data_IF_466499808586
#
_entry.id   IF_466499808586
#
_cell.length_a   1.000
_cell.length_b   1.000
_cell.length_c   1.000
_cell.angle_alpha   90.00
_cell.angle_beta   90.00
_cell.angle_gamma   90.00
#
_symmetry.space_group_name_H-M   'P 1'
#
loop_
_entity.id
_entity.type
_entity.pdbx_description
1 polymer ?
#
# COMPACT_ATOMS: atom_id res chain seq x y z
N UNK A 1 31.27 -51.30 17.23
CA UNK A 1 30.36 -53.01 17.73
C UNK A 1 29.24 -52.81 18.04
N UNK A 2 28.60 -53.58 17.56
CA UNK A 2 27.28 -54.23 17.31
C UNK A 2 25.88 -53.04 16.84
N UNK A 3 25.47 -53.77 15.86
CA UNK A 3 25.03 -54.96 14.87
C UNK A 3 23.65 -55.25 15.95
N UNK A 4 22.11 -55.10 15.61
CA UNK A 4 21.42 -56.27 15.44
C UNK A 4 20.03 -56.07 14.45
N UNK A 5 19.89 -56.82 13.17
CA UNK A 5 18.54 -56.94 13.09
C UNK A 5 18.37 -58.38 13.31
N UNK A 6 17.30 -58.71 13.76
CA UNK A 6 16.88 -59.61 12.85
C UNK A 6 14.92 -59.76 12.51
N UNK A 7 14.31 -59.78 11.70
CA UNK A 7 13.86 -60.36 11.07
C UNK A 7 12.34 -61.57 11.01
N UNK A 8 11.48 -61.74 10.38
CA UNK A 8 10.92 -62.48 10.09
C UNK A 8 9.54 -63.45 10.79
N UNK A 9 8.83 -63.52 10.13
CA UNK A 9 7.59 -64.11 10.45
C UNK A 9 6.25 -64.18 9.70
N UNK A 10 6.45 -64.82 8.93
CA UNK A 10 5.29 -65.78 7.95
C UNK A 10 4.68 -66.50 8.80
N UNK A 11 3.07 -67.00 8.33
CA UNK A 11 2.58 -67.93 9.10
C UNK A 11 1.55 -67.73 8.03
N UNK A 12 1.20 -68.59 6.75
CA UNK A 12 0.14 -69.06 5.81
C UNK A 12 -0.45 -70.07 7.00
N UNK A 13 -1.72 -70.15 6.43
CA UNK A 13 -2.75 -71.00 6.76
C UNK A 13 -4.49 -70.77 6.16
N UNK A 14 -4.59 -70.89 4.91
CA UNK A 14 -5.15 -72.21 4.40
C UNK A 14 -6.70 -72.64 4.78
N UNK A 15 -7.67 -72.01 3.60
CA UNK A 15 -8.97 -73.19 3.71
C UNK A 15 -10.48 -72.86 4.17
N UNK A 16 -11.04 -72.39 3.24
CA UNK A 16 -12.58 -72.85 3.81
C UNK A 16 -13.31 -72.41 2.81
N UNK A 17 -13.51 -73.09 1.70
CA UNK A 17 -14.35 -73.25 0.81
C UNK A 17 -15.69 -73.13 1.41
N UNK A 18 -16.92 -72.49 0.65
CA UNK A 18 -18.28 -73.22 0.80
C UNK A 18 -18.96 -71.68 0.45
N UNK A 19 -19.43 -71.41 -0.97
CA UNK A 19 -21.01 -71.93 -1.66
C UNK A 19 -21.88 -70.99 -1.22
N UNK A 20 -22.49 -70.15 -2.44
CA UNK A 20 -23.95 -70.06 -2.40
C UNK A 20 -24.65 -68.50 -1.97
N UNK A 21 -24.80 -68.18 -3.50
CA UNK A 21 -25.80 -66.85 -3.06
C UNK A 21 -25.72 -66.08 -4.40
N UNK A 22 -26.46 -66.08 -5.34
CA UNK A 22 -26.44 -65.72 -6.98
C UNK A 22 -27.42 -64.36 -6.26
N UNK A 23 -27.29 -63.28 -6.02
CA UNK A 23 -28.13 -61.79 -5.80
C UNK A 23 -27.79 -60.65 -6.88
N UNK A 24 -27.92 -61.32 -7.92
CA UNK A 24 -27.99 -60.14 -8.87
C UNK A 24 -28.63 -59.08 -8.44
N UNK A 25 -28.03 -57.56 -7.94
CA UNK A 25 -29.28 -56.24 -7.91
C UNK A 25 -28.43 -55.65 -9.38
N UNK A 26 -29.39 -54.80 -10.04
CA UNK A 26 -28.32 -54.06 -10.90
C UNK A 26 -27.96 -52.63 -10.50
N UNK A 27 -26.83 -52.40 -9.97
CA UNK A 27 -26.36 -51.14 -9.49
C UNK A 27 -26.20 -49.98 -11.19
N UNK A 28 -27.36 -50.08 -10.95
CA UNK A 28 -27.75 -48.64 -11.86
C UNK A 28 -26.58 -47.41 -11.52
N UNK A 29 -25.77 -47.55 -12.40
CA UNK A 29 -24.72 -46.75 -12.48
C UNK A 29 -25.97 -45.14 -12.97
N UNK A 30 -26.41 -44.07 -12.03
CA UNK A 30 -25.97 -42.94 -12.23
C UNK A 30 -24.88 -42.11 -12.63
N UNK A 31 -24.74 -41.63 -13.69
CA UNK A 31 -23.88 -40.30 -14.42
C UNK A 31 -23.74 -39.48 -12.96
N UNK A 32 -23.18 -39.19 -12.14
CA UNK A 32 -22.86 -38.38 -11.71
C UNK A 32 -22.22 -37.60 -12.84
N UNK A 33 -22.74 -36.50 -13.38
CA UNK A 33 -21.92 -35.14 -13.76
C UNK A 33 -22.08 -34.62 -12.54
N UNK A 34 -20.48 -34.43 -12.45
CA UNK A 34 -20.06 -33.46 -11.57
C UNK A 34 -19.82 -32.45 -12.74
N UNK A 35 -20.85 -31.12 -13.06
CA UNK A 35 -20.70 -30.06 -13.33
C UNK A 35 -19.48 -29.54 -12.68
N UNK A 36 -18.35 -30.35 -13.14
CA UNK A 36 -17.01 -28.68 -12.75
C UNK A 36 -17.57 -27.66 -12.94
N UNK A 37 -18.14 -26.95 -12.00
CA UNK A 37 -18.16 -25.35 -12.49
C UNK A 37 -16.18 -24.79 -11.86
N UNK A 38 -16.05 -24.74 -13.48
CA UNK A 38 -14.97 -24.11 -13.75
C UNK A 38 -14.57 -22.81 -12.96
N UNK A 39 -13.88 -22.35 -12.01
CA UNK A 39 -13.94 -21.06 -11.15
C UNK A 39 -13.83 -20.55 -12.73
N UNK A 40 -14.47 -19.76 -13.35
CA UNK A 40 -14.40 -18.56 -14.19
C UNK A 40 -13.33 -17.82 -13.56
N UNK A 41 -11.83 -17.97 -14.07
CA UNK A 41 -11.09 -16.69 -13.46
C UNK A 41 -11.55 -15.18 -14.19
N UNK A 42 -12.30 -14.41 -13.83
CA UNK A 42 -12.59 -13.09 -14.54
C UNK A 42 -12.01 -12.34 -12.55
N UNK A 43 -10.62 -12.68 -13.12
CA UNK A 43 -9.58 -11.17 -12.42
C UNK A 43 -8.98 -11.38 -14.08
N UNK A 44 -9.26 -10.53 -14.36
CA UNK A 44 -8.41 -9.62 -15.23
C UNK A 44 -6.77 -9.70 -14.45
N UNK A 45 -6.15 -10.33 -14.82
CA UNK A 45 -4.70 -10.76 -14.71
C UNK A 45 -4.15 -9.06 -15.33
N UNK A 46 -4.64 -8.12 -14.44
CA UNK A 46 -3.71 -7.12 -14.86
C UNK A 46 -1.91 -7.50 -14.83
N UNK A 47 -1.08 -7.40 -15.67
CA UNK A 47 0.16 -7.13 -15.55
C UNK A 47 0.68 -6.58 -14.97
N UNK A 48 1.20 -6.89 -13.34
CA UNK A 48 1.90 -5.99 -12.71
C UNK A 48 3.44 -5.27 -13.15
N UNK A 49 3.51 -3.89 -13.28
CA UNK A 49 4.35 -3.36 -13.74
C UNK A 49 5.90 -3.33 -12.65
N UNK A 50 6.88 -3.68 -13.29
CA UNK A 50 8.09 -3.80 -12.01
C UNK A 50 9.02 -2.44 -12.66
N UNK A 51 9.27 -1.98 -11.99
CA UNK A 51 10.47 -0.57 -11.56
C UNK A 51 11.57 -1.59 -11.02
N UNK A 52 12.91 -1.77 -11.66
CA UNK A 52 13.76 -2.26 -10.93
C UNK A 52 14.75 -1.07 -10.17
N UNK A 53 15.76 -1.85 -9.46
CA UNK A 53 16.22 -1.11 -8.47
C UNK A 53 17.06 0.10 -9.26
N UNK A 54 17.75 -0.37 -10.32
CA UNK A 54 18.72 0.06 -10.75
C UNK A 54 18.29 1.53 -11.48
N UNK A 55 16.73 1.72 -11.66
CA UNK A 55 15.87 3.19 -12.28
C UNK A 55 15.51 4.09 -11.80
N UNK A 56 16.33 5.02 -11.62
CA UNK A 56 15.49 6.49 -11.25
C UNK A 56 14.86 7.13 -11.67
N UNK A 57 12.97 7.32 -11.64
CA UNK A 57 12.36 7.85 -12.08
C UNK A 57 12.16 9.28 -11.57
N UNK A 58 12.14 10.30 -12.30
CA UNK A 58 12.03 12.19 -11.99
C UNK A 58 10.77 12.22 -12.77
N UNK A 59 9.77 12.75 -12.13
CA UNK A 59 8.72 12.93 -12.84
C UNK A 59 7.26 12.45 -12.01
N UNK A 60 5.87 12.28 -12.70
CA UNK A 60 4.66 12.01 -12.54
C UNK A 60 4.32 10.16 -13.22
N UNK A 61 4.08 9.47 -12.08
CA UNK A 61 3.86 8.38 -12.95
C UNK A 61 2.71 7.88 -12.63
N UNK A 62 2.17 7.45 -13.39
CA UNK A 62 0.06 7.44 -13.53
C UNK A 62 0.09 5.58 -14.30
N UNK A 63 -0.45 4.82 -13.61
CA UNK A 63 -1.04 3.54 -14.24
C UNK A 63 -2.01 3.01 -13.27
N UNK A 64 -2.93 2.06 -14.21
CA UNK A 64 -4.27 1.82 -13.86
C UNK A 64 -4.57 0.53 -12.96
N UNK A 65 -3.28 -0.09 -12.88
CA UNK A 65 -2.66 -1.33 -12.62
C UNK A 65 -2.26 -1.70 -11.44
N UNK A 66 -1.66 -2.76 -11.08
CA UNK A 66 -0.44 -2.93 -10.22
C UNK A 66 0.66 -2.58 -10.42
N UNK A 67 1.99 -1.53 -9.86
CA UNK A 67 3.14 -1.13 -9.99
C UNK A 67 4.01 -1.60 -8.86
N UNK A 68 4.96 -2.35 -8.94
CA UNK A 68 6.18 -2.91 -7.95
C UNK A 68 7.48 -1.56 -8.31
N UNK A 69 8.30 -1.31 -7.46
CA UNK A 69 8.95 -0.41 -7.26
C UNK A 69 9.93 -0.89 -6.18
N UNK A 70 11.07 -1.42 -7.09
CA UNK A 70 12.09 -1.58 -6.28
C UNK A 70 13.43 -0.48 -6.23
N UNK A 71 13.24 0.56 -7.26
CA UNK A 71 14.10 2.11 -7.67
C UNK A 71 13.86 3.51 -6.71
N UNK A 72 14.10 3.69 -7.24
CA UNK A 72 13.89 5.81 -7.08
C UNK A 72 13.25 6.24 -7.76
N UNK A 73 12.33 6.56 -6.87
CA UNK A 73 10.91 7.80 -7.66
C UNK A 73 11.18 8.94 -7.16
N UNK A 74 11.09 9.90 -7.86
CA UNK A 74 11.01 11.55 -7.23
C UNK A 74 10.03 12.37 -8.02
N UNK A 75 9.30 12.43 -7.48
CA UNK A 75 7.97 12.81 -7.93
C UNK A 75 6.36 12.59 -7.93
N UNK A 76 5.45 12.27 -8.12
CA UNK A 76 4.14 12.18 -8.32
C UNK A 76 3.88 10.28 -9.00
N UNK A 77 3.18 10.07 -7.43
CA UNK A 77 2.52 8.50 -8.06
C UNK A 77 1.05 7.97 -8.02
N UNK A 78 0.79 7.93 -9.47
CA UNK A 78 -0.75 7.38 -9.71
C UNK A 78 -0.71 6.67 -9.94
N UNK A 79 -1.62 5.07 -9.01
CA UNK A 79 -1.81 3.90 -9.43
C UNK A 79 -2.59 3.23 -8.87
N UNK A 80 -3.47 2.28 -8.88
CA UNK A 80 -4.68 1.17 -8.75
C UNK A 80 -3.92 0.43 -7.54
N UNK A 81 -2.65 -0.34 -7.52
CA UNK A 81 -2.02 -0.82 -6.18
C UNK A 81 -0.48 -0.25 -6.02
N UNK A 82 -0.11 -0.04 -5.30
CA UNK A 82 1.10 0.02 -5.01
C UNK A 82 1.96 -0.82 -4.15
N UNK A 83 2.98 -1.34 -4.80
CA UNK A 83 4.06 -2.06 -4.12
C UNK A 83 5.52 -1.72 -4.12
N UNK A 84 5.68 -1.18 -2.53
CA UNK A 84 7.25 -0.71 -2.63
C UNK A 84 8.29 -1.62 -1.73
N UNK A 85 9.08 -1.77 -2.44
CA UNK A 85 10.09 -2.85 -2.08
C UNK A 85 11.29 -2.45 -1.27
N UNK A 86 11.74 -3.90 -0.73
CA UNK A 86 12.12 -3.31 0.41
C UNK A 86 14.06 -2.33 0.25
N UNK A 87 14.67 -1.88 -1.03
CA UNK A 87 14.90 -1.25 -1.85
C UNK A 87 15.13 0.06 -2.48
N UNK A 88 13.52 0.02 -2.32
CA UNK A 88 12.86 1.41 -2.88
C UNK A 88 12.81 2.39 -2.11
N UNK A 89 12.79 3.69 -2.84
CA UNK A 89 12.84 5.31 -2.41
C UNK A 89 12.15 6.02 -2.69
N UNK A 90 10.96 6.72 -2.31
CA UNK A 90 10.17 7.19 -3.14
C UNK A 90 10.00 8.32 -2.47
N UNK A 91 10.72 10.06 -3.20
CA UNK A 91 10.48 10.75 -2.55
C UNK A 91 9.28 11.56 -3.35
N UNK A 92 8.08 12.11 -2.46
CA UNK A 92 7.01 13.11 -2.99
C UNK A 92 5.39 12.82 -2.77
N UNK A 93 4.32 12.63 -3.59
CA UNK A 93 3.43 12.14 -3.52
C UNK A 93 3.03 10.89 -4.19
N UNK A 94 1.78 9.99 -3.17
CA UNK A 94 1.77 8.69 -3.49
C UNK A 94 0.46 8.64 -3.25
N UNK A 95 0.02 8.47 -4.55
CA UNK A 95 -1.58 8.35 -4.93
C UNK A 95 -2.48 6.51 -5.24
N UNK A 96 -2.95 5.74 -4.06
CA UNK A 96 -3.16 4.47 -4.96
C UNK A 96 -4.65 4.13 -3.89
N UNK A 97 -5.50 3.19 -4.37
CA UNK A 97 -6.02 2.63 -3.59
C UNK A 97 -5.46 1.79 -2.54
N UNK A 98 -4.86 0.72 -2.62
CA UNK A 98 -4.30 -0.39 -1.97
C UNK A 98 -2.83 0.06 -2.04
N UNK A 99 -1.83 0.33 -0.98
CA UNK A 99 -0.48 0.83 -0.48
C UNK A 99 0.38 -0.75 -0.14
N UNK A 100 1.24 -1.30 0.07
CA UNK A 100 2.17 -1.86 0.58
C UNK A 100 3.85 -1.53 0.64
N UNK A 101 3.99 -0.93 1.45
CA UNK A 101 5.64 -0.15 2.09
C UNK A 101 6.11 -0.94 2.66
N UNK A 102 7.96 -1.61 2.23
CA UNK A 102 8.69 -1.66 2.41
C UNK A 102 10.43 -1.06 2.72
N UNK A 103 9.98 -0.19 1.67
CA UNK A 103 11.48 0.84 1.79
C UNK A 103 10.79 2.08 2.21
N UNK A 104 11.23 3.14 1.86
CA UNK A 104 11.42 4.23 2.46
C UNK A 104 10.43 5.19 2.14
N UNK A 105 9.43 6.30 2.23
CA UNK A 105 8.82 6.85 1.85
C UNK A 105 9.25 8.43 2.50
N UNK A 106 9.40 9.19 1.79
CA UNK A 106 9.38 10.72 2.69
C UNK A 106 8.38 11.68 1.83
N UNK A 107 7.60 12.08 1.88
CA UNK A 107 6.38 12.95 1.59
C UNK A 107 4.87 12.53 2.13
N UNK A 108 4.18 12.54 0.66
CA UNK A 108 2.51 12.34 1.13
C UNK A 108 1.97 11.46 0.84
N UNK A 109 1.53 10.26 1.58
CA UNK A 109 0.82 9.04 0.78
C UNK A 109 -0.78 9.27 1.31
N UNK A 110 -1.40 8.93 0.16
CA UNK A 110 -3.04 8.64 -0.26
C UNK A 110 -3.85 7.58 -0.93
N UNK A 111 -4.09 6.81 0.49
CA UNK A 111 -4.59 5.39 -0.12
C UNK A 111 -5.88 4.80 0.64
N UNK A 112 -6.72 4.26 0.06
CA UNK A 112 -7.74 3.63 0.88
C UNK A 112 -7.26 2.23 2.33
N UNK A 113 -6.30 1.48 1.14
CA UNK A 113 -6.07 0.67 2.15
C UNK A 113 -3.91 0.71 2.77
N UNK A 114 -3.40 1.41 3.60
CA UNK A 114 -2.33 1.69 3.13
C UNK A 114 -1.75 0.53 4.66
N UNK A 115 -0.50 -0.60 4.20
CA UNK A 115 0.01 -1.61 4.82
C UNK A 115 1.65 -1.06 4.73
N UNK A 116 1.77 -1.35 6.03
CA UNK A 116 3.03 -0.66 6.33
C UNK A 116 4.11 -2.03 6.78
N UNK A 117 4.75 -2.52 6.46
CA UNK A 117 5.20 -3.80 6.90
C UNK A 117 7.00 -3.64 7.24
N UNK A 118 7.49 -4.57 7.89
CA UNK A 118 8.77 -4.72 8.74
C UNK A 118 9.82 -3.89 7.95
N UNK A 119 10.56 -3.14 8.66
CA UNK A 119 11.38 -2.51 8.12
C UNK A 119 11.10 -1.54 7.29
N UNK A 120 10.19 -1.31 6.81
CA UNK A 120 9.46 -0.16 6.45
C UNK A 120 9.72 1.83 6.96
N UNK A 121 10.05 2.83 6.06
CA UNK A 121 10.48 3.49 6.53
C UNK A 121 9.57 4.77 5.84
N UNK A 122 8.41 5.19 7.04
CA UNK A 122 8.35 6.55 6.62
C UNK A 122 8.00 7.93 7.02
N UNK A 123 8.47 8.89 6.38
CA UNK A 123 8.30 10.36 6.50
C UNK A 123 7.64 10.81 6.13
N UNK A 124 6.66 11.60 6.76
CA UNK A 124 5.43 12.77 6.30
C UNK A 124 3.54 12.18 6.57
N UNK A 125 2.99 13.05 5.83
CA UNK A 125 1.58 12.85 6.04
C UNK A 125 1.05 11.34 5.58
N UNK A 126 -0.06 10.16 6.20
CA UNK A 126 -0.66 9.73 5.35
C UNK A 126 -2.01 10.04 5.60
N UNK A 127 -2.87 10.03 4.59
CA UNK A 127 -3.79 10.05 4.37
C UNK A 127 -4.93 8.67 3.68
N UNK A 128 -5.41 7.92 5.23
CA UNK A 128 -6.00 6.85 5.02
C UNK A 128 -7.72 6.50 5.36
N UNK A 129 -8.10 5.23 4.75
CA UNK A 129 -9.42 4.87 4.97
C UNK A 129 -8.78 3.77 6.10
N UNK A 130 -8.25 2.79 5.92
CA UNK A 130 -7.92 1.74 6.94
C UNK A 130 -5.91 2.15 6.48
N UNK A 131 -5.42 2.09 7.63
CA UNK A 131 -4.00 2.14 8.26
C UNK A 131 -3.72 0.66 8.68
N UNK A 132 -2.72 -0.16 8.40
CA UNK A 132 -2.35 -1.33 8.64
C UNK A 132 -0.55 -1.01 9.36
N UNK A 133 0.08 -0.95 10.31
CA UNK A 133 1.24 -1.21 10.30
C UNK A 133 1.67 -3.06 11.27
N UNK A 134 2.75 -3.26 10.58
CA UNK A 134 3.59 -4.42 11.43
C UNK A 134 4.37 -4.02 11.90
N UNK A 135 5.00 -5.13 12.87
CA UNK A 135 5.94 -5.01 14.01
C UNK A 135 7.31 -4.04 13.23
N UNK A 136 8.05 -3.62 13.60
CA UNK A 136 9.51 -3.23 12.77
C UNK A 136 9.29 -1.86 12.01
N UNK A 137 8.06 -1.67 11.68
CA UNK A 137 7.86 -0.76 10.67
C UNK A 137 8.37 0.47 11.18
N UNK A 138 8.93 1.64 10.95
CA UNK A 138 9.37 3.44 11.07
C UNK A 138 8.04 3.94 10.83
N UNK A 139 7.47 4.87 11.64
CA UNK A 139 6.42 5.66 11.01
C UNK A 139 6.92 6.71 11.86
N UNK A 140 6.94 8.59 10.84
CA UNK A 140 7.09 9.48 11.72
C UNK A 140 6.70 10.54 10.45
N UNK A 141 5.43 11.51 11.41
CA UNK A 141 4.44 12.21 10.66
C UNK A 141 3.11 12.25 10.98
N UNK A 142 2.07 12.64 10.13
CA UNK A 142 0.47 12.94 10.46
C UNK A 142 0.01 11.84 10.04
N UNK A 143 -1.01 11.17 10.79
CA UNK A 143 -1.42 9.85 10.28
C UNK A 143 -3.50 10.49 10.45
N UNK A 144 -4.40 10.88 8.93
CA UNK A 144 -5.37 11.60 9.15
C UNK A 144 -6.15 10.17 8.63
N UNK A 145 -7.41 9.70 8.87
CA UNK A 145 -8.67 8.86 8.31
C UNK A 145 -9.37 9.77 7.91
N UNK A 146 -9.25 9.53 6.66
CA UNK A 146 -10.39 10.33 5.56
C UNK A 146 -11.23 8.93 4.84
N UNK A 147 -12.58 9.08 4.63
CA UNK A 147 -13.26 8.16 4.01
C UNK A 147 -12.91 7.88 2.50
N UNK A 148 -12.80 9.32 2.27
CA UNK A 148 -12.42 9.50 0.60
C UNK A 148 -10.65 9.88 0.39
N UNK A 149 -10.02 9.23 0.76
CA UNK A 149 -8.34 9.76 0.74
C UNK A 149 -8.02 10.30 -0.47
N UNK A 150 -8.34 9.66 -1.70
CA UNK A 150 -8.35 10.02 -3.07
C UNK A 150 -9.12 11.33 -3.98
N UNK A 151 -9.93 11.70 -3.09
CA UNK A 151 -10.78 12.66 -3.42
C UNK A 151 -10.91 14.21 -3.39
N UNK A 152 -9.68 14.13 -2.17
CA UNK A 152 -9.86 15.21 -1.40
C UNK A 152 -8.59 16.51 -2.53
N UNK A 153 -8.14 15.93 -3.77
CA UNK A 153 -7.50 16.70 -4.84
C UNK A 153 -8.28 17.26 -5.68
N UNK A 154 -9.88 16.90 -5.45
CA UNK A 154 -10.48 17.65 -6.63
C UNK A 154 -11.41 19.07 -5.97
N UNK A 155 -11.01 19.23 -4.84
CA UNK A 155 -11.45 20.33 -3.99
C UNK A 155 -10.54 21.24 -3.50
N UNK A 156 -9.06 20.94 -3.57
CA UNK A 156 -8.23 21.68 -3.59
C UNK A 156 -8.16 22.67 -4.17
N UNK A 157 -8.78 23.86 -4.36
CA UNK A 157 -8.74 25.00 -5.31
C UNK A 157 -7.14 25.50 -5.72
N UNK A 158 -6.24 25.49 -6.71
CA UNK A 158 -4.78 25.67 -6.72
C UNK A 158 -4.59 27.37 -6.56
N UNK A 159 -4.50 27.89 -5.70
CA UNK A 159 -3.71 28.61 -5.05
C UNK A 159 -4.18 29.01 -3.52
N UNK A 160 -4.47 28.87 -2.13
CA UNK A 160 -4.27 29.12 -1.18
C UNK A 160 -2.80 28.82 -0.46
N UNK A 161 -2.05 29.27 -1.21
CA UNK A 161 -0.66 29.78 -0.59
C UNK A 161 -0.87 30.67 0.30
N UNK A 162 -0.82 30.37 1.58
CA UNK A 162 -1.59 31.30 2.74
C UNK A 162 -0.12 32.56 2.78
N UNK A 163 -0.43 33.34 1.99
CA UNK A 163 -0.19 34.96 1.86
C UNK A 163 0.05 35.13 3.15
N UNK A 164 1.51 34.85 3.93
CA UNK A 164 1.88 35.47 5.05
C UNK A 164 1.62 37.03 4.52
N UNK A 165 0.41 37.41 5.54
CA UNK A 165 0.08 38.95 5.43
C UNK A 165 1.62 39.36 6.30
N UNK A 166 2.16 40.47 5.58
CA UNK A 166 3.22 41.36 6.98
C UNK A 166 2.24 41.68 7.42
N UNK A 167 2.57 41.71 8.94
CA UNK A 167 1.67 42.72 9.70
C UNK A 167 2.21 43.82 9.05
N UNK A 168 1.10 44.66 8.79
CA UNK A 168 1.45 45.75 8.26
C UNK A 168 1.98 46.57 10.26
N UNK A 169 3.27 46.82 10.65
CA UNK A 169 3.27 47.53 11.74
C UNK A 169 2.51 49.49 11.11
N UNK A 170 1.30 49.18 11.46
CA UNK A 170 0.65 50.74 11.69
C UNK A 170 1.43 51.25 12.92
N UNK A 171 2.57 52.46 12.69
CA UNK A 171 3.29 52.92 13.11
C UNK A 171 2.86 54.34 12.98
N UNK A 172 1.51 54.59 13.90
CA UNK A 172 0.89 55.71 14.32
C UNK A 172 1.97 56.99 14.06
N UNK A 173 1.47 58.51 13.48
CA UNK A 173 2.00 59.61 13.60
C UNK A 173 1.63 60.13 14.69
N UNK A 174 2.90 60.16 15.68
CA UNK A 174 2.46 61.46 16.49
C UNK A 174 2.83 62.81 16.04
N UNK A 175 1.80 63.41 16.07
CA UNK A 175 1.31 64.50 15.95
C UNK A 175 1.80 65.31 17.19
N UNK A 176 2.46 66.20 16.88
CA UNK A 176 3.05 67.19 18.41
C UNK A 176 3.78 68.34 17.75
N UNK A 177 2.34 68.81 17.12
CA UNK A 177 2.92 70.64 16.93
C UNK A 177 3.21 71.18 18.35
N UNK A 178 3.49 72.03 17.75
CA UNK A 178 3.21 73.68 18.33
C UNK A 178 5.23 74.04 18.91
N UNK A 179 5.17 75.46 18.25
CA UNK A 179 6.23 76.10 18.77
C UNK A 179 7.00 77.31 17.73
N UNK A 180 5.69 77.84 17.46
CA UNK A 180 6.08 79.32 17.29
C UNK A 180 7.67 79.77 17.73
N UNK A 181 8.32 80.67 17.12
CA UNK A 181 9.09 81.90 17.05
C UNK A 181 10.05 82.31 16.18
N UNK A 182 9.09 83.53 16.01
CA UNK A 182 10.08 84.41 14.89
C UNK A 182 11.22 84.91 15.67
N UNK A 183 12.35 85.51 15.42
CA UNK A 183 13.31 86.41 15.56
C UNK A 183 14.24 86.74 14.82
N UNK A 184 14.12 87.49 13.56
CA UNK A 184 14.60 89.02 13.02
C UNK A 184 16.00 89.16 14.09
N UNK A 185 16.59 89.79 13.01
CA UNK A 185 17.78 91.05 13.26
C UNK A 185 18.86 90.04 12.79
N UNK A 186 20.42 91.02 11.92
CA UNK A 186 20.81 91.88 11.71
C UNK A 186 22.09 90.64 10.90
#
# INVERSE_FOLDING_TARGET
MFTKKPETGESITKMGDRMGGETKTPFTERPATYAAKSPTPSASKMVPSIIGEDLTITGNVTAKGEIQVDGEIQGDVHCGSLLLGDKSQVIGGVMAEDIVVRGRVVGSIRGLRVTLQAQSHVEGDIFHQSLAIEQGAYFEGKSRRSDNPLEEIKTAPPGSRSADKPSTFESKPKDEGNGVSAHAAE
#
